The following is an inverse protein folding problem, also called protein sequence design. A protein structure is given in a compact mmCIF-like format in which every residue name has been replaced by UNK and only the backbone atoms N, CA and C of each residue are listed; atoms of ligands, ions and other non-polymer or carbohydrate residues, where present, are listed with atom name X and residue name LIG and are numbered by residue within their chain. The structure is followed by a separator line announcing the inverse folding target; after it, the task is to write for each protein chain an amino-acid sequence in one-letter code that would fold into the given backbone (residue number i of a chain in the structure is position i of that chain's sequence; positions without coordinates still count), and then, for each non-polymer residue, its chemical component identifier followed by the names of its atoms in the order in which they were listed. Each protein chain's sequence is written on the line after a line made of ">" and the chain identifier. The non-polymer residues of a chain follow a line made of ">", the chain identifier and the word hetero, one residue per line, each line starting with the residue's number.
data_IF_404742833469
#
_entry.id   IF_404742833469
#
_cell.length_a   1.000
_cell.length_b   1.000
_cell.length_c   1.000
_cell.angle_alpha   90.00
_cell.angle_beta   90.00
_cell.angle_gamma   90.00
#
_symmetry.space_group_name_H-M   'P 1'
#
loop_
_entity.id
_entity.type
_entity.pdbx_description
1 polymer ?
#
# COMPACT_ATOMS: atom_id res chain seq x y z
N UNK A 1 12.73 19.92 64.05
CA UNK A 1 13.72 21.30 64.70
C UNK A 1 15.32 20.81 63.88
N UNK A 2 15.86 21.59 62.95
CA UNK A 2 17.37 21.01 62.19
C UNK A 2 17.15 20.60 61.03
N UNK A 3 17.02 21.15 59.85
CA UNK A 3 18.53 21.27 58.97
C UNK A 3 19.40 20.33 58.36
N UNK A 4 19.72 20.44 57.28
CA UNK A 4 20.69 21.32 56.41
C UNK A 4 20.32 20.45 55.06
N UNK A 5 20.08 21.23 53.47
CA UNK A 5 21.23 21.34 52.38
C UNK A 5 21.74 19.86 51.76
N UNK A 6 21.84 19.42 50.50
CA UNK A 6 22.83 19.80 50.06
C UNK A 6 22.37 19.50 48.11
N UNK A 7 22.29 21.17 47.53
CA UNK A 7 22.30 21.68 46.13
C UNK A 7 23.51 21.31 45.60
N UNK A 8 23.91 20.37 44.74
CA UNK A 8 24.51 20.63 44.06
C UNK A 8 24.85 19.85 42.72
N UNK A 9 24.47 21.23 41.62
CA UNK A 9 24.80 21.77 40.94
C UNK A 9 25.89 20.95 39.88
N UNK A 10 25.60 21.08 38.56
CA UNK A 10 26.20 20.62 37.15
C UNK A 10 25.19 21.20 36.46
N UNK A 11 25.23 22.51 35.68
CA UNK A 11 25.88 23.09 34.73
C UNK A 11 25.40 22.16 33.02
N UNK A 12 24.82 22.70 32.51
CA UNK A 12 25.18 24.51 31.85
C UNK A 12 24.00 24.29 30.77
N UNK A 13 23.31 25.05 30.99
CA UNK A 13 22.61 25.63 29.39
C UNK A 13 23.55 25.94 28.14
N UNK A 14 22.82 25.30 27.11
CA UNK A 14 23.06 26.20 25.62
C UNK A 14 21.73 26.07 25.41
N UNK A 15 21.43 27.37 25.01
CA UNK A 15 20.33 28.58 24.24
C UNK A 15 20.98 28.16 22.35
N UNK A 16 19.71 27.76 21.75
CA UNK A 16 18.89 27.67 20.73
C UNK A 16 18.12 28.65 20.28
N UNK A 17 18.35 29.87 19.73
CA UNK A 17 17.72 30.49 19.02
C UNK A 17 18.84 31.10 18.18
N UNK A 18 18.56 32.20 16.80
CA UNK A 18 17.92 31.14 15.40
C UNK A 18 18.71 31.80 14.35
N UNK A 19 18.34 31.36 13.09
CA UNK A 19 19.15 32.09 12.05
C UNK A 19 20.65 31.25 11.29
N UNK A 20 19.64 30.54 9.90
CA UNK A 20 20.02 31.06 8.66
C UNK A 20 20.25 30.10 8.04
N UNK A 21 19.31 30.91 6.82
CA UNK A 21 18.69 29.94 5.85
C UNK A 21 19.89 30.29 4.74
N UNK A 22 20.10 28.52 3.90
CA UNK A 22 20.80 27.95 3.56
C UNK A 22 20.86 26.86 2.58
N UNK A 23 20.33 27.24 1.07
CA UNK A 23 20.43 25.92 -0.12
C UNK A 23 19.37 24.69 0.15
N UNK A 24 18.30 24.82 -0.80
CA UNK A 24 17.68 24.28 -1.52
C UNK A 24 18.53 23.08 -1.85
N UNK A 25 18.92 21.85 -1.85
CA UNK A 25 19.23 20.69 -2.88
C UNK A 25 20.27 19.78 -2.15
N UNK A 26 20.30 19.41 -1.18
CA UNK A 26 20.69 18.31 -0.50
C UNK A 26 19.85 17.11 0.21
N UNK A 27 18.99 17.02 1.35
CA UNK A 27 18.30 16.29 2.38
C UNK A 27 17.18 15.27 1.70
N UNK A 28 17.54 14.64 0.95
CA UNK A 28 17.07 13.15 0.66
C UNK A 28 17.91 12.29 1.72
N UNK A 29 19.07 12.00 2.42
CA UNK A 29 19.64 10.95 2.67
C UNK A 29 20.02 10.82 4.28
N UNK A 30 19.26 11.27 4.88
CA UNK A 30 19.16 11.22 6.05
C UNK A 30 17.70 11.17 7.31
N UNK A 31 16.63 10.05 6.62
CA UNK A 31 16.09 9.82 7.88
C UNK A 31 16.12 8.06 8.44
N UNK A 32 17.30 8.52 9.49
CA UNK A 32 17.42 7.00 9.97
C UNK A 32 16.32 6.73 10.99
N UNK A 33 15.78 7.73 12.03
CA UNK A 33 14.87 7.58 12.33
C UNK A 33 13.49 6.73 11.30
N UNK A 34 12.84 7.25 10.65
CA UNK A 34 11.74 6.25 9.53
C UNK A 34 12.31 4.94 9.29
N UNK A 35 13.37 4.48 8.55
CA UNK A 35 14.24 3.04 8.44
C UNK A 35 13.66 2.35 9.85
N UNK A 36 14.10 2.60 11.03
CA UNK A 36 13.89 2.16 12.17
C UNK A 36 12.83 1.48 12.87
N UNK A 37 12.15 2.79 12.82
CA UNK A 37 10.06 2.72 12.51
C UNK A 37 9.57 1.67 11.46
N UNK A 38 10.01 1.81 10.64
CA UNK A 38 9.80 0.49 9.31
C UNK A 38 10.15 -0.84 9.43
N UNK A 39 11.19 -1.14 10.15
CA UNK A 39 12.24 -2.58 10.77
C UNK A 39 11.11 -2.79 12.27
N UNK A 40 11.12 -1.97 13.08
CA UNK A 40 10.43 -2.34 14.30
C UNK A 40 8.70 -2.66 13.49
N UNK A 41 8.04 -1.77 12.69
CA UNK A 41 6.61 -2.36 11.88
C UNK A 41 7.06 -3.82 11.40
N UNK A 42 7.80 -4.16 10.47
CA UNK A 42 8.40 -5.49 10.05
C UNK A 42 8.25 -6.45 11.18
N UNK A 43 8.98 -6.55 12.17
CA UNK A 43 9.36 -6.82 12.86
C UNK A 43 7.97 -7.57 14.13
N UNK A 44 6.89 -6.10 14.03
CA UNK A 44 5.69 -6.43 14.80
C UNK A 44 4.19 -7.56 13.60
N UNK A 45 5.21 -7.61 12.38
CA UNK A 45 4.24 -8.14 11.34
C UNK A 45 3.94 -7.60 9.96
N UNK A 46 3.47 -6.34 9.85
CA UNK A 46 2.99 -5.33 9.76
C UNK A 46 4.02 -5.33 8.32
N UNK A 47 3.74 -6.47 7.01
CA UNK A 47 3.89 -6.17 5.64
C UNK A 47 3.67 -4.87 5.14
N UNK A 48 4.65 -3.73 4.33
CA UNK A 48 4.15 -2.99 3.36
C UNK A 48 3.56 -3.47 2.34
N UNK A 49 2.63 -2.63 1.28
CA UNK A 49 2.14 -3.38 0.31
C UNK A 49 0.48 -3.29 0.03
N UNK A 50 0.39 -3.44 -1.50
CA UNK A 50 -1.33 -3.25 -1.17
C UNK A 50 -1.34 -5.36 -0.50
N UNK A 51 -2.64 -5.31 0.01
CA UNK A 51 -3.12 -5.88 0.40
C UNK A 51 -2.91 -7.32 -1.00
N UNK A 52 -2.86 -8.77 -0.78
CA UNK A 52 -2.67 -9.47 -2.48
C UNK A 52 -3.95 -9.89 -1.96
N UNK A 53 -4.64 -10.29 -3.10
CA UNK A 53 -6.13 -10.39 -3.87
C UNK A 53 -7.36 -8.86 -4.13
N UNK A 54 -8.18 -9.75 -4.59
CA UNK A 54 -9.34 -8.56 -4.44
C UNK A 54 -9.99 -8.13 -3.50
N UNK A 55 -10.15 -6.45 -3.85
CA UNK A 55 -10.81 -5.62 -2.81
C UNK A 55 -11.81 -6.57 -2.18
N UNK A 56 -12.45 -6.37 -0.62
CA UNK A 56 -13.52 -7.16 -0.42
C UNK A 56 -15.10 -6.74 -1.13
N UNK A 57 -14.93 -5.65 -1.39
CA UNK A 57 -16.35 -5.46 -2.21
C UNK A 57 -16.35 -6.64 -3.40
N UNK A 58 -15.59 -6.42 -3.99
CA UNK A 58 -15.21 -7.12 -5.19
C UNK A 58 -15.43 -9.22 -4.78
N UNK A 59 -14.84 -9.11 -3.46
CA UNK A 59 -14.79 -11.03 -3.03
C UNK A 59 -16.57 -11.07 -2.69
N UNK A 60 -17.60 -10.28 -2.62
CA UNK A 60 -19.04 -10.35 -2.19
C UNK A 60 -19.62 -10.63 -2.99
N UNK A 61 -19.32 -10.14 -4.57
CA UNK A 61 -20.46 -10.45 -5.48
C UNK A 61 -19.63 -11.15 -6.63
N UNK A 62 -18.18 -11.72 -6.45
CA UNK A 62 -17.26 -12.49 -7.47
C UNK A 62 -18.54 -13.86 -7.68
N UNK A 63 -19.47 -14.60 -6.56
CA UNK A 63 -20.11 -15.80 -6.82
C UNK A 63 -20.97 -15.53 -8.43
N UNK A 64 -21.37 -13.96 -7.54
CA UNK A 64 -22.76 -13.86 -9.02
C UNK A 64 -21.96 -13.05 -10.35
N UNK A 65 -20.78 -13.04 -9.94
CA UNK A 65 -20.15 -12.18 -11.48
C UNK A 65 -19.70 -13.71 -11.81
N UNK A 66 -19.59 -14.55 -11.79
CA UNK A 66 -19.11 -16.34 -11.66
C UNK A 66 -20.07 -16.86 -12.29
N UNK A 67 -21.82 -16.69 -11.94
CA UNK A 67 -22.58 -17.37 -12.38
C UNK A 67 -23.07 -16.41 -13.82
N UNK A 68 -23.73 -15.66 -13.25
CA UNK A 68 -23.61 -14.55 -14.91
C UNK A 68 -22.31 -14.67 -16.04
N UNK A 69 -21.10 -14.93 -16.18
CA UNK A 69 -20.25 -15.32 -16.96
C UNK A 69 -20.77 -16.67 -17.43
N UNK A 70 -21.20 -17.69 -16.81
CA UNK A 70 -21.42 -19.28 -16.55
C UNK A 70 -22.48 -19.35 -17.39
N UNK A 71 -23.62 -18.23 -17.75
CA UNK A 71 -24.64 -18.06 -18.55
C UNK A 71 -24.64 -17.43 -20.27
N UNK A 72 -23.63 -17.34 -20.10
CA UNK A 72 -22.84 -16.64 -21.27
C UNK A 72 -23.30 -15.25 -21.76
N UNK A 73 -23.59 -14.61 -20.17
CA UNK A 73 -23.71 -13.00 -20.75
C UNK A 73 -22.68 -12.20 -21.43
N UNK A 74 -22.80 -10.84 -22.00
CA UNK A 74 -22.00 -10.36 -22.02
C UNK A 74 -20.31 -9.44 -21.41
N UNK A 75 -19.43 -9.50 -21.40
CA UNK A 75 -18.85 -8.75 -19.58
C UNK A 75 -19.10 -7.41 -20.03
N UNK A 76 -19.41 -6.66 -20.88
CA UNK A 76 -20.45 -5.33 -20.78
C UNK A 76 -21.30 -5.36 -19.94
N UNK A 77 -22.41 -6.39 -20.52
CA UNK A 77 -23.52 -6.28 -19.25
C UNK A 77 -23.26 -6.32 -18.13
N UNK A 78 -21.96 -7.68 -17.50
CA UNK A 78 -21.94 -7.97 -16.14
C UNK A 78 -20.99 -6.82 -15.83
N UNK A 79 -20.25 -5.69 -16.41
CA UNK A 79 -20.04 -4.33 -15.51
C UNK A 79 -20.68 -3.38 -15.40
N UNK A 80 -22.03 -3.49 -16.42
CA UNK A 80 -23.20 -2.65 -16.25
C UNK A 80 -23.82 -3.13 -15.07
N UNK A 81 -24.25 -4.10 -14.82
CA UNK A 81 -25.02 -4.96 -13.72
C UNK A 81 -24.70 -4.44 -12.51
N UNK A 82 -23.45 -4.85 -12.53
CA UNK A 82 -22.28 -5.25 -10.74
C UNK A 82 -21.80 -3.54 -10.66
N UNK A 83 -22.12 -2.57 -11.88
CA UNK A 83 -21.46 -1.17 -11.48
C UNK A 83 -19.63 -1.45 -11.43
N UNK A 84 -18.95 -2.09 -11.94
CA UNK A 84 -17.76 -2.25 -12.28
C UNK A 84 -17.14 -1.74 -13.07
N UNK A 85 -16.12 -1.06 -12.92
CA UNK A 85 -15.69 0.82 -13.89
C UNK A 85 -15.03 -0.31 -14.81
N UNK A 86 -13.96 -1.46 -14.47
CA UNK A 86 -12.91 -1.85 -15.83
C UNK A 86 -13.70 -3.26 -15.52
N UNK A 87 -13.59 -3.33 -17.45
CA UNK A 87 -12.78 -5.44 -17.60
C UNK A 87 -12.16 -5.80 -17.10
N UNK A 88 -10.76 -4.80 -16.37
CA UNK A 88 -9.71 -5.77 -15.89
C UNK A 88 -10.29 -6.44 -14.55
N UNK A 89 -10.84 -5.60 -13.91
CA UNK A 89 -11.68 -6.17 -12.88
C UNK A 89 -12.43 -7.46 -12.84
N UNK A 90 -13.33 -7.54 -14.01
CA UNK A 90 -14.17 -8.67 -14.15
C UNK A 90 -12.92 -9.80 -14.49
N UNK A 91 -12.19 -9.56 -15.26
CA UNK A 91 -10.71 -10.78 -15.91
C UNK A 91 -10.18 -10.82 -14.10
N UNK A 92 -10.12 -10.13 -13.45
CA UNK A 92 -9.34 -10.48 -12.26
C UNK A 92 -10.34 -11.79 -11.22
N UNK A 93 -11.37 -11.42 -11.10
CA UNK A 93 -12.38 -12.29 -10.84
C UNK A 93 -12.12 -13.67 -11.06
N UNK A 94 -12.62 -13.67 -12.34
CA UNK A 94 -12.50 -14.78 -13.53
C UNK A 94 -11.11 -15.64 -13.01
N UNK A 95 -10.30 -15.18 -13.11
CA UNK A 95 -8.81 -15.60 -12.30
C UNK A 95 -8.87 -16.15 -11.09
N UNK A 96 -9.02 -15.38 -10.33
CA UNK A 96 -9.31 -15.71 -8.81
C UNK A 96 -10.14 -16.92 -8.92
N UNK A 97 -11.23 -17.01 -9.45
CA UNK A 97 -12.33 -18.15 -8.86
C UNK A 97 -12.01 -19.23 -9.91
N UNK A 98 -10.79 -19.36 -10.81
CA UNK A 98 -10.55 -20.27 -12.01
C UNK A 98 -11.40 -20.65 -12.68
N UNK A 99 -11.88 -19.57 -13.15
CA UNK A 99 -12.76 -19.51 -14.53
C UNK A 99 -12.14 -19.45 -15.67
N UNK A 100 -11.80 -20.41 -16.48
CA UNK A 100 -11.36 -20.43 -18.29
C UNK A 100 -11.84 -19.26 -18.82
N UNK A 101 -10.68 -18.18 -19.46
CA UNK A 101 -11.33 -17.40 -20.60
C UNK A 101 -10.06 -17.18 -21.46
N UNK A 102 -10.61 -17.24 -22.58
CA UNK A 102 -9.62 -16.97 -23.83
C UNK A 102 -8.95 -15.56 -23.87
N UNK A 103 -7.62 -15.95 -22.79
CA UNK A 103 -6.44 -14.90 -23.07
C UNK A 103 -6.61 -14.26 -24.26
N UNK A 104 -6.28 -13.50 -25.80
CA UNK A 104 -6.21 -12.89 -26.72
C UNK A 104 -3.82 -13.13 -26.66
N UNK A 105 -3.21 -14.04 -26.90
CA UNK A 105 -1.76 -13.95 -26.40
C UNK A 105 -1.42 -13.13 -27.61
N UNK A 106 -0.66 -11.80 -27.20
CA UNK A 106 0.29 -11.02 -28.08
C UNK A 106 1.11 -11.87 -28.61
N UNK A 107 1.31 -12.44 -30.19
CA UNK A 107 2.34 -12.73 -30.34
C UNK A 107 3.76 -11.97 -30.32
N UNK A 108 4.92 -12.66 -29.43
CA UNK A 108 5.61 -11.93 -29.57
C UNK A 108 6.86 -11.73 -30.94
N UNK A 109 7.09 -10.36 -31.79
CA UNK A 109 7.36 -10.44 -32.68
C UNK A 109 8.99 -10.80 -32.50
N UNK A 110 9.41 -11.54 -32.81
CA UNK A 110 11.02 -11.89 -33.00
C UNK A 110 11.67 -10.60 -33.74
N UNK A 111 12.34 -9.71 -33.25
CA UNK A 111 13.03 -9.13 -33.41
C UNK A 111 14.61 -9.72 -33.39
N UNK A 112 14.87 -9.45 -34.95
CA UNK A 112 15.88 -10.17 -34.92
C UNK A 112 17.07 -9.27 -35.19
#
# INVERSE_FOLDING_TARGET
>A
MASTYYFKKVSLILIIEPNLLLGCEHQKSFAPHFLMHSDTARVRGRMGGSPKGLSPRYQEIAPMVVSAYKEQRSIRDIMKAFSIPSTTTVYKILTDNNVPFQVYKKAKENIL
#
